data_IF_608684663928
#
_entry.id   IF_608684663928
#
_cell.length_a   1.000
_cell.length_b   1.000
_cell.length_c   1.000
_cell.angle_alpha   90.00
_cell.angle_beta   90.00
_cell.angle_gamma   90.00
#
_symmetry.space_group_name_H-M   'P 1'
#
loop_
_entity.id
_entity.type
_entity.pdbx_description
1 polymer ?
#
# COMPACT_ATOMS: atom_id res chain seq x y z
N UNK A 1 16.31 -4.58 1.41
CA UNK A 1 15.14 -5.74 1.33
C UNK A 1 15.51 -6.92 2.15
N UNK A 2 16.53 -7.69 0.80
CA UNK A 2 17.70 -8.83 1.42
C UNK A 2 18.13 -8.67 3.01
N UNK A 3 18.82 -7.69 3.36
CA UNK A 3 19.83 -7.43 4.51
C UNK A 3 18.64 -7.36 5.74
N UNK A 4 17.47 -6.75 5.56
CA UNK A 4 16.38 -6.58 6.49
C UNK A 4 15.47 -7.77 6.64
N UNK A 5 15.32 -8.47 5.71
CA UNK A 5 14.43 -9.76 5.88
C UNK A 5 14.98 -11.34 5.76
N UNK A 6 16.68 -11.18 5.78
CA UNK A 6 17.21 -12.58 5.65
C UNK A 6 18.43 -12.42 6.18
N UNK A 7 19.31 -11.26 6.32
CA UNK A 7 20.48 -11.29 6.83
C UNK A 7 20.06 -10.68 8.21
N UNK A 8 19.52 -10.18 8.69
CA UNK A 8 19.11 -9.59 10.42
C UNK A 8 18.32 -10.62 11.12
N UNK A 9 17.03 -11.41 10.42
CA UNK A 9 16.74 -12.45 11.31
C UNK A 9 18.02 -13.43 11.60
N UNK A 10 18.39 -13.67 10.46
CA UNK A 10 19.45 -15.11 10.04
C UNK A 10 20.97 -14.78 11.22
N UNK A 11 20.73 -13.56 11.41
CA UNK A 11 22.19 -13.35 11.81
C UNK A 11 21.40 -13.22 13.74
N UNK A 12 20.18 -12.46 13.71
CA UNK A 12 19.61 -12.41 15.19
C UNK A 12 19.22 -14.27 15.92
N UNK A 13 18.98 -15.53 14.65
CA UNK A 13 18.45 -16.80 15.03
C UNK A 13 19.91 -17.02 15.32
N UNK A 14 21.27 -17.37 14.87
CA UNK A 14 22.35 -17.25 15.25
C UNK A 14 22.90 -17.12 16.86
N UNK A 15 22.40 -15.92 17.14
CA UNK A 15 22.66 -15.31 18.42
C UNK A 15 22.32 -15.86 19.14
N UNK A 16 20.57 -16.15 18.97
CA UNK A 16 19.99 -17.02 20.24
C UNK A 16 20.36 -18.60 20.52
N UNK A 17 21.16 -19.34 19.50
CA UNK A 17 21.69 -20.54 19.56
C UNK A 17 22.41 -20.31 20.52
N UNK A 18 23.88 -19.71 20.14
CA UNK A 18 24.92 -19.11 20.57
C UNK A 18 24.46 -18.95 22.14
N UNK A 19 23.96 -18.24 22.68
CA UNK A 19 23.20 -17.23 23.45
C UNK A 19 22.59 -18.89 24.50
N UNK A 20 21.53 -19.72 23.85
CA UNK A 20 21.03 -21.07 24.17
C UNK A 20 22.12 -21.73 24.65
N UNK A 21 23.12 -22.00 23.87
CA UNK A 21 24.29 -23.17 24.00
C UNK A 21 24.68 -22.68 25.62
N UNK A 22 24.45 -21.29 26.10
CA UNK A 22 25.36 -20.54 27.18
C UNK A 22 25.02 -20.72 28.39
N UNK A 23 23.42 -21.31 27.98
CA UNK A 23 22.35 -21.78 29.33
C UNK A 23 21.80 -20.02 29.41
N UNK A 24 22.55 -19.05 29.09
CA UNK A 24 21.99 -17.61 28.97
C UNK A 24 20.50 -16.88 28.50
N UNK A 25 19.45 -17.99 28.34
CA UNK A 25 18.32 -17.70 27.58
C UNK A 25 17.35 -19.03 28.49
N UNK A 26 16.24 -18.50 28.79
CA UNK A 26 15.36 -19.26 29.27
C UNK A 26 13.86 -20.04 28.17
N UNK A 27 14.63 -19.94 26.72
CA UNK A 27 13.90 -20.77 25.68
C UNK A 27 14.24 -22.00 25.53
N UNK A 28 13.74 -22.59 24.78
CA UNK A 28 14.20 -24.01 24.53
C UNK A 28 14.48 -24.26 22.73
N UNK A 29 15.04 -25.03 22.20
CA UNK A 29 15.54 -24.96 20.98
C UNK A 29 14.08 -25.21 20.23
N UNK A 30 13.40 -25.63 20.42
CA UNK A 30 12.16 -25.64 19.48
C UNK A 30 11.62 -24.34 19.23
N UNK A 31 11.36 -23.64 20.65
CA UNK A 31 11.02 -21.95 20.68
C UNK A 31 11.54 -21.26 19.58
N UNK A 32 12.84 -21.53 19.75
CA UNK A 32 13.65 -20.76 19.09
C UNK A 32 13.31 -20.73 17.55
N UNK A 33 13.39 -22.13 17.16
CA UNK A 33 13.10 -22.22 15.60
C UNK A 33 11.66 -21.78 15.42
N UNK A 34 10.77 -22.04 16.25
CA UNK A 34 9.12 -21.42 16.14
C UNK A 34 9.26 -20.41 15.89
N UNK A 35 10.17 -19.23 17.14
CA UNK A 35 10.43 -17.61 16.77
C UNK A 35 10.97 -17.27 15.11
N UNK A 36 11.61 -18.38 15.00
CA UNK A 36 12.78 -17.75 13.79
C UNK A 36 11.65 -18.19 12.21
N UNK A 37 10.78 -18.87 12.31
CA UNK A 37 10.19 -19.37 11.43
C UNK A 37 8.49 -18.39 11.48
N UNK A 38 8.43 -17.98 12.68
CA UNK A 38 7.22 -16.79 12.56
C UNK A 38 8.09 -15.63 11.87
N UNK A 39 8.81 -15.44 12.00
CA UNK A 39 9.39 -13.79 12.14
C UNK A 39 9.82 -14.13 10.27
N UNK A 40 10.47 -15.03 10.02
CA UNK A 40 10.61 -14.84 8.57
C UNK A 40 8.98 -15.31 7.73
N UNK A 41 7.87 -16.09 7.85
CA UNK A 41 6.76 -16.00 7.54
C UNK A 41 6.30 -14.32 7.43
N UNK A 42 6.36 -13.71 8.38
CA UNK A 42 6.21 -11.93 8.32
C UNK A 42 6.50 -11.15 7.86
N UNK A 43 7.98 -12.06 7.38
CA UNK A 43 9.21 -11.08 6.26
C UNK A 43 9.15 -11.51 5.16
N UNK A 44 8.23 -12.63 4.69
CA UNK A 44 8.10 -12.90 3.25
C UNK A 44 6.83 -12.38 3.13
N UNK A 45 5.93 -12.34 3.82
CA UNK A 45 4.71 -11.78 3.54
C UNK A 45 4.99 -10.21 2.94
N UNK A 46 5.58 -9.35 4.29
CA UNK A 46 6.25 -7.86 4.20
C UNK A 46 6.40 -7.76 2.64
N UNK A 47 7.70 -8.70 2.01
CA UNK A 47 8.52 -8.49 0.90
C UNK A 47 7.46 -8.69 -0.65
N UNK A 48 6.18 -9.84 -0.29
CA UNK A 48 5.44 -9.91 -1.21
C UNK A 48 4.52 -8.68 -1.42
N UNK A 49 3.92 -7.87 -0.04
CA UNK A 49 3.52 -7.13 -0.40
C UNK A 49 3.92 -5.79 -0.26
N UNK A 50 5.26 -5.68 -0.28
CA UNK A 50 5.66 -4.36 -0.74
C UNK A 50 6.14 -3.95 -2.03
N UNK A 51 6.20 -4.34 -2.68
CA UNK A 51 5.81 -3.87 -4.38
C UNK A 51 4.61 -3.52 -4.46
N UNK A 52 3.84 -4.21 -4.41
CA UNK A 52 2.08 -3.24 -4.36
C UNK A 52 1.91 -2.53 -2.86
N UNK A 53 2.77 -1.99 -2.23
CA UNK A 53 2.75 -1.10 -1.79
C UNK A 53 3.56 0.12 -2.22
N UNK A 54 4.55 -0.26 -2.72
CA UNK A 54 5.48 0.78 -3.40
C UNK A 54 5.09 1.39 -4.82
N UNK A 55 4.09 0.75 -5.70
CA UNK A 55 4.01 0.92 -7.15
C UNK A 55 2.44 1.61 -6.91
N UNK A 56 2.62 3.10 -7.61
CA UNK A 56 1.29 3.52 -7.75
C UNK A 56 -0.02 2.45 -8.68
N UNK A 57 -0.73 2.07 -7.45
CA UNK A 57 -2.12 1.51 -8.13
C UNK A 57 -3.12 2.91 -8.53
N UNK A 58 -3.27 2.58 -9.98
CA UNK A 58 -3.85 3.64 -10.62
C UNK A 58 -5.22 4.26 -9.81
N UNK A 59 -5.87 3.64 -9.12
CA UNK A 59 -7.21 3.54 -8.45
C UNK A 59 -6.69 4.51 -7.69
N UNK A 60 -5.54 4.42 -6.87
CA UNK A 60 -5.17 5.12 -5.95
C UNK A 60 -4.52 6.81 -5.83
N UNK A 61 -3.63 6.87 -7.55
CA UNK A 61 -3.58 7.50 -8.12
C UNK A 61 -4.53 8.59 -8.77
N UNK A 62 -5.55 8.26 -8.33
CA UNK A 62 -7.22 8.74 -8.83
C UNK A 62 -7.96 9.32 -7.90
N UNK A 63 -8.08 8.40 -6.77
CA UNK A 63 -8.44 8.79 -5.47
C UNK A 63 -7.77 10.05 -4.76
N UNK A 64 -6.32 9.91 -4.88
CA UNK A 64 -5.35 10.72 -4.44
C UNK A 64 -5.38 12.33 -4.76
N UNK A 65 -5.31 11.91 -6.34
CA UNK A 65 -5.92 13.27 -7.45
C UNK A 65 -7.16 13.93 -6.90
N UNK A 66 -8.29 13.26 -6.83
CA UNK A 66 -9.71 13.52 -6.93
C UNK A 66 -9.43 14.27 -4.94
N UNK A 67 -8.45 13.83 -3.97
CA UNK A 67 -8.37 14.43 -2.58
C UNK A 67 -7.48 15.37 -2.48
N UNK A 68 -6.83 15.18 -3.61
CA UNK A 68 -5.58 16.63 -3.11
C UNK A 68 -6.49 17.79 -3.76
N UNK A 69 -7.17 17.87 -5.56
CA UNK A 69 -7.88 18.64 -5.67
C UNK A 69 -9.23 18.53 -4.96
N UNK A 70 -9.54 19.40 -4.25
CA UNK A 70 -10.96 19.25 -3.41
C UNK A 70 -11.69 19.97 -4.36
N UNK A 71 -11.15 20.49 -5.69
CA UNK A 71 -12.26 20.28 -6.95
C UNK A 71 -12.58 19.31 -7.60
N UNK A 72 -13.37 19.26 -8.34
CA UNK A 72 -13.65 18.44 -9.75
C UNK A 72 -12.52 17.84 -10.67
N UNK A 73 -12.47 16.97 -11.09
CA UNK A 73 -11.71 16.93 -12.39
C UNK A 73 -12.04 16.23 -12.84
N UNK A 74 -12.22 16.51 -14.30
CA UNK A 74 -12.59 16.15 -15.64
C UNK A 74 -11.84 14.90 -15.83
N UNK A 75 -12.47 13.84 -16.63
CA UNK A 75 -11.88 12.69 -17.41
C UNK A 75 -10.79 12.94 -17.79
N UNK A 76 -11.00 13.63 -18.93
CA UNK A 76 -10.11 14.31 -20.15
C UNK A 76 -8.51 14.35 -19.38
N UNK A 77 -8.47 15.05 -17.85
CA UNK A 77 -7.23 14.90 -17.29
C UNK A 77 -6.66 14.11 -17.05
N UNK A 78 -7.78 12.75 -16.28
CA UNK A 78 -7.00 11.91 -15.79
C UNK A 78 -6.62 11.40 -17.14
N UNK A 79 -7.43 10.69 -18.05
CA UNK A 79 -7.07 10.22 -19.16
C UNK A 79 -5.91 11.00 -20.00
N UNK A 80 -5.27 11.38 -19.42
CA UNK A 80 -3.45 12.44 -20.17
C UNK A 80 -2.76 12.10 -19.16
N UNK A 81 -3.32 12.14 -17.60
CA UNK A 81 -2.53 11.53 -16.63
C UNK A 81 -1.42 10.45 -16.78
N UNK A 82 -2.22 8.88 -17.18
CA UNK A 82 -1.97 8.11 -17.19
C UNK A 82 -1.85 7.47 -18.50
N UNK A 83 -1.66 7.79 -19.99
CA UNK A 83 -1.18 7.97 -21.34
C UNK A 83 -2.01 6.15 -21.60
N UNK A 84 -2.77 5.59 -20.82
CA UNK A 84 -3.76 4.77 -21.28
C UNK A 84 -5.12 4.66 -21.03
N UNK A 85 -6.07 5.25 -22.10
CA UNK A 85 -7.73 5.26 -22.11
C UNK A 85 -8.43 4.17 -21.92
N UNK A 86 -8.55 3.17 -22.21
CA UNK A 86 -8.67 1.73 -21.86
C UNK A 86 -8.64 1.15 -20.23
N UNK A 87 -7.32 1.53 -19.78
CA UNK A 87 -6.83 1.09 -18.54
C UNK A 87 -7.87 1.66 -17.63
N UNK A 88 -8.10 2.78 -17.72
CA UNK A 88 -8.19 3.99 -16.60
C UNK A 88 -10.31 3.95 -17.01
N UNK A 89 -10.05 3.83 -17.75
CA UNK A 89 -11.72 3.32 -17.76
C UNK A 89 -12.66 2.49 -17.41
N UNK A 90 -11.85 1.63 -17.21
CA UNK A 90 -12.48 0.06 -16.07
C UNK A 90 -12.46 0.10 -15.00
N UNK A 91 -11.26 0.88 -14.52
CA UNK A 91 -11.11 1.69 -13.56
C UNK A 91 -11.44 2.53 -12.67
N UNK A 92 -12.62 3.67 -13.51
CA UNK A 92 -13.17 4.52 -12.70
C UNK A 92 -14.41 4.03 -12.79
N UNK A 93 -14.88 3.36 -13.69
CA UNK A 93 -16.26 2.20 -13.45
C UNK A 93 -16.13 1.50 -12.43
N UNK A 94 -15.36 0.99 -11.95
CA UNK A 94 -14.57 0.06 -10.61
C UNK A 94 -14.78 0.74 -9.74
N UNK A 95 -14.53 1.75 -9.47
CA UNK A 95 -14.40 2.81 -8.62
C UNK A 95 -15.71 2.91 -8.35
N UNK A 96 -16.63 3.56 -9.62
CA UNK A 96 -17.82 4.12 -9.16
C UNK A 96 -18.53 2.85 -8.44
N UNK A 97 -18.59 1.62 -9.00
CA UNK A 97 -19.36 0.52 -8.75
C UNK A 97 -18.93 0.22 -7.09
N UNK A 98 -17.77 0.32 -6.80
CA UNK A 98 -17.72 0.28 -5.16
C UNK A 98 -17.97 1.73 -4.07
N UNK A 99 -18.73 2.84 -4.76
CA UNK A 99 -18.92 4.05 -4.44
C UNK A 99 -17.85 4.80 -3.77
N UNK A 100 -16.62 4.83 -4.23
CA UNK A 100 -15.49 5.16 -3.83
C UNK A 100 -15.58 6.96 -4.51
N UNK A 101 -15.87 6.85 -6.12
CA UNK A 101 -16.05 8.01 -6.54
C UNK A 101 -17.25 8.32 -7.49
N UNK A 102 -18.10 9.01 -7.78
CA UNK A 102 -19.08 9.77 -8.46
C UNK A 102 -19.04 10.55 -10.02
N UNK A 103 -19.39 10.51 -11.06
CA UNK A 103 -19.61 11.07 -12.30
C UNK A 103 -20.57 12.04 -11.76
N UNK A 104 -20.19 13.54 -12.11
CA UNK A 104 -21.00 14.34 -12.49
C UNK A 104 -20.96 15.16 -13.79
N UNK A 105 -22.14 15.14 -14.63
CA UNK A 105 -22.34 16.09 -15.80
C UNK A 105 -22.11 17.77 -15.77
N UNK A 106 -21.67 17.87 -15.86
CA UNK A 106 -21.19 19.74 -16.25
C UNK A 106 -21.02 20.29 -17.26
N UNK A 107 -22.08 21.01 -18.21
CA UNK A 107 -21.50 21.72 -19.08
C UNK A 107 -20.72 20.96 -20.15
N UNK A 108 -21.56 19.76 -20.51
CA UNK A 108 -21.08 18.41 -21.92
C UNK A 108 -19.55 17.85 -21.47
N UNK A 109 -18.79 18.05 -20.00
CA UNK A 109 -18.23 17.45 -19.69
C UNK A 109 -18.23 16.53 -18.39
N UNK A 110 -17.79 15.42 -18.19
CA UNK A 110 -17.94 14.42 -17.23
C UNK A 110 -16.34 14.31 -16.07
N UNK A 111 -17.14 15.38 -15.15
CA UNK A 111 -16.27 15.15 -13.79
C UNK A 111 -16.58 14.19 -12.61
N UNK A 112 -15.59 14.13 -12.31
CA UNK A 112 -15.27 13.20 -11.08
C UNK A 112 -14.97 13.80 -9.98
N UNK A 113 -16.05 12.96 -8.85
CA UNK A 113 -16.19 13.35 -7.77
C UNK A 113 -15.61 12.68 -6.87
N UNK A 114 -14.96 12.45 -5.17
CA UNK A 114 -15.56 11.35 -3.99
C UNK A 114 -16.61 11.70 -3.57
N UNK A 115 -17.30 10.52 -3.11
CA UNK A 115 -17.78 10.57 -2.17
C UNK A 115 -17.75 10.58 -0.96
N UNK A 116 -18.75 10.51 -0.17
CA UNK A 116 -18.08 10.32 1.23
C UNK A 116 -17.58 9.26 1.70
N UNK A 117 -17.74 8.11 1.67
CA UNK A 117 -16.89 7.03 1.51
C UNK A 117 -15.52 6.97 0.83
N UNK A 118 -15.53 6.88 -0.14
CA UNK A 118 -14.10 8.21 -1.35
C UNK A 118 -13.12 8.86 -0.13
N UNK A 119 -13.90 10.07 0.24
CA UNK A 119 -12.89 10.52 1.24
C UNK A 119 -12.62 10.22 2.37
N UNK A 120 -13.54 9.26 2.87
CA UNK A 120 -12.91 8.63 4.15
C UNK A 120 -11.98 7.58 3.59
N UNK A 121 -11.71 6.75 2.59
CA UNK A 121 -10.76 6.05 2.34
C UNK A 121 -9.27 6.47 2.12
N UNK A 122 -9.91 8.03 1.60
CA UNK A 122 -8.31 8.68 1.28
C UNK A 122 -7.78 8.94 2.58
N UNK A 123 -8.74 9.35 3.28
CA UNK A 123 -7.49 9.77 4.49
C UNK A 123 -7.33 8.50 5.78
N UNK A 124 -7.87 8.08 5.42
CA UNK A 124 -7.20 6.33 5.98
C UNK A 124 -5.80 6.16 5.14
N UNK A 125 -6.17 6.22 4.19
CA UNK A 125 -5.03 5.46 3.24
C UNK A 125 -3.53 6.71 3.14
N UNK A 126 -4.01 8.15 2.96
CA UNK A 126 -2.77 8.75 3.22
C UNK A 126 -2.08 9.08 4.59
N UNK A 127 -2.79 8.82 6.06
CA UNK A 127 -1.97 8.17 7.29
C UNK A 127 -1.06 7.06 7.25
N UNK A 128 -2.04 6.01 6.63
CA UNK A 128 -1.11 4.91 6.22
C UNK A 128 0.38 5.11 5.32
N UNK A 129 -0.11 5.81 4.43
CA UNK A 129 1.24 5.74 3.66
C UNK A 129 2.11 6.54 4.38
N UNK A 130 1.73 7.90 5.25
CA UNK A 130 2.43 8.91 6.10
C UNK A 130 3.29 7.48 7.18
N UNK A 131 2.60 6.78 7.65
CA UNK A 131 3.16 6.07 8.51
C UNK A 131 4.43 4.79 8.30
N UNK A 132 3.95 4.70 6.56
CA UNK A 132 4.89 4.12 5.79
C UNK A 132 6.04 5.20 5.23
N UNK A 133 6.17 6.26 6.00
CA UNK A 133 7.27 7.08 5.34
C UNK A 133 7.34 7.25 3.96
N UNK A 134 5.98 6.94 3.20
CA UNK A 134 6.29 6.95 1.86
C UNK A 134 5.60 8.73 1.37
N UNK A 135 6.57 9.37 0.99
CA UNK A 135 6.74 10.39 0.16
C UNK A 135 5.03 10.86 -0.75
N UNK A 136 4.18 11.95 0.06
CA UNK A 136 2.67 11.85 -0.77
C UNK A 136 3.20 12.27 -2.04
N UNK A 137 2.81 11.75 -3.27
CA UNK A 137 2.39 12.54 -4.88
C UNK A 137 3.67 11.45 -5.30
N UNK A 138 4.93 10.95 -4.99
CA UNK A 138 5.42 10.16 -5.75
C UNK A 138 4.84 8.78 -5.75
N UNK A 139 4.28 8.53 -7.34
CA UNK A 139 3.26 7.52 -7.68
C UNK A 139 2.24 7.77 -8.47
#
# INVERSE_FOLDING_TARGET
MLILFIFIPFTIFILLLICNIKNKIFLTNPEIILIFLLYFSLGLFYTQFYPGLKESSPTLAIINLLGRKKDKVGISTINEMFNSHNLIDNRIISLEKIRLIKTIKKNKEEELVLTKTGQFFTKFFLIYRRILGLEEGKG
#
